data_IF_723483543702
#
_entry.id   IF_723483543702
#
_cell.length_a   1.000
_cell.length_b   1.000
_cell.length_c   1.000
_cell.angle_alpha   90.00
_cell.angle_beta   90.00
_cell.angle_gamma   90.00
#
_symmetry.space_group_name_H-M   'P 1'
#
loop_
_entity.id
_entity.type
_entity.pdbx_description
1 polymer ?
#
# COMPACT_ATOMS: atom_id res chain seq x y z
N UNK A 1 -34.70 -9.70 36.17
CA UNK A 1 -35.09 -9.26 34.37
C UNK A 1 -34.16 -8.35 34.24
N UNK A 2 -33.41 -7.47 35.08
CA UNK A 2 -32.59 -6.34 34.21
C UNK A 2 -31.08 -7.00 33.92
N UNK A 3 -30.49 -8.40 34.32
CA UNK A 3 -29.33 -8.90 33.95
C UNK A 3 -29.04 -9.80 32.78
N UNK A 4 -30.43 -10.27 32.64
CA UNK A 4 -31.02 -10.94 30.57
C UNK A 4 -30.49 -9.64 29.61
N UNK A 5 -31.38 -8.49 30.08
CA UNK A 5 -31.17 -7.37 29.17
C UNK A 5 -29.54 -6.72 28.64
N UNK A 6 -29.02 -6.81 29.90
CA UNK A 6 -27.35 -6.44 29.57
C UNK A 6 -26.41 -7.63 29.21
N UNK A 7 -26.87 -8.78 29.58
CA UNK A 7 -26.04 -9.90 28.75
C UNK A 7 -26.39 -9.69 27.14
N UNK A 8 -27.79 -9.20 26.77
CA UNK A 8 -28.35 -9.62 24.98
C UNK A 8 -27.65 -7.81 24.42
N UNK A 9 -27.85 -6.91 25.12
CA UNK A 9 -27.13 -5.71 24.76
C UNK A 9 -24.98 -6.23 24.24
N UNK A 10 -24.52 -6.46 25.48
CA UNK A 10 -23.14 -6.60 24.77
C UNK A 10 -23.00 -8.10 24.02
N UNK A 11 -23.86 -8.90 24.05
CA UNK A 11 -23.49 -9.80 22.88
C UNK A 11 -24.14 -8.57 21.12
N UNK A 12 -24.70 -8.09 21.34
CA UNK A 12 -25.07 -7.29 19.88
C UNK A 12 -24.13 -6.16 19.89
N UNK A 13 -23.63 -5.68 20.93
CA UNK A 13 -22.68 -4.64 20.38
C UNK A 13 -21.31 -5.53 20.22
N UNK A 14 -21.21 -6.60 20.83
CA UNK A 14 -20.00 -7.15 19.94
C UNK A 14 -19.80 -8.31 18.78
N UNK A 15 -21.36 -8.10 18.11
CA UNK A 15 -21.69 -8.61 16.73
C UNK A 15 -21.58 -7.62 15.66
N UNK A 16 -21.92 -5.82 16.69
CA UNK A 16 -21.66 -5.00 15.70
C UNK A 16 -20.44 -4.71 15.36
N UNK A 17 -19.67 -4.23 16.53
CA UNK A 17 -18.39 -4.35 16.58
C UNK A 17 -17.95 -5.39 15.74
N UNK A 18 -17.82 -6.26 15.68
CA UNK A 18 -17.05 -7.27 14.77
C UNK A 18 -17.35 -7.39 13.29
N UNK A 19 -18.22 -6.88 13.10
CA UNK A 19 -19.35 -6.63 11.82
C UNK A 19 -18.67 -5.58 11.04
N UNK A 20 -18.53 -4.26 11.83
CA UNK A 20 -17.61 -2.94 11.55
C UNK A 20 -16.51 -3.47 10.54
N UNK A 21 -15.62 -4.42 12.15
CA UNK A 21 -14.46 -4.76 11.43
C UNK A 21 -14.13 -5.90 10.35
N UNK A 22 -15.23 -6.12 9.86
CA UNK A 22 -15.05 -7.48 9.16
C UNK A 22 -15.16 -6.78 8.08
N UNK A 23 -15.95 -5.75 8.04
CA UNK A 23 -16.85 -4.45 6.72
C UNK A 23 -15.20 -3.74 6.39
N UNK A 24 -14.64 -3.19 7.24
CA UNK A 24 -13.66 -2.42 7.07
C UNK A 24 -12.92 -3.18 6.50
N UNK A 25 -11.99 -4.35 6.90
CA UNK A 25 -11.26 -5.24 6.19
C UNK A 25 -11.77 -5.59 4.74
N UNK A 26 -12.52 -5.51 4.57
CA UNK A 26 -13.30 -6.22 3.13
C UNK A 26 -13.09 -5.12 2.41
N UNK A 27 -13.61 -3.81 2.56
CA UNK A 27 -13.28 -2.31 1.44
C UNK A 27 -11.88 -2.07 1.72
N UNK A 28 -11.02 -2.08 2.63
CA UNK A 28 -9.66 -1.89 2.28
C UNK A 28 -9.40 -3.12 1.22
N UNK A 29 -9.64 -4.26 1.26
CA UNK A 29 -9.14 -4.99 -0.33
C UNK A 29 -9.84 -4.59 -1.41
N UNK A 30 -11.33 -4.18 -1.00
CA UNK A 30 -11.94 -3.52 -2.49
C UNK A 30 -10.96 -2.16 -2.85
N UNK A 31 -10.47 -1.60 -1.87
CA UNK A 31 -10.15 -0.54 -2.17
C UNK A 31 -8.50 -0.17 -3.36
N UNK A 32 -7.69 -1.45 -3.05
CA UNK A 32 -6.50 -1.61 -4.14
C UNK A 32 -7.24 -1.79 -5.61
N UNK A 33 -8.90 -2.53 -5.70
CA UNK A 33 -9.11 -3.24 -6.97
C UNK A 33 -10.22 -1.46 -7.84
N UNK A 34 -10.02 -1.03 -7.12
CA UNK A 34 -11.49 0.22 -7.13
C UNK A 34 -11.24 1.59 -6.14
N UNK A 35 -9.83 2.50 -6.84
CA UNK A 35 -9.76 3.53 -6.00
C UNK A 35 -10.74 4.69 -5.57
N UNK A 36 -12.14 4.80 -6.63
CA UNK A 36 -13.30 4.97 -6.30
C UNK A 36 -13.27 5.15 -4.87
N UNK A 37 -14.02 3.67 -4.43
CA UNK A 37 -14.16 3.17 -2.87
C UNK A 37 -13.01 3.29 -1.93
N UNK A 38 -11.75 3.79 -1.74
CA UNK A 38 -11.40 4.63 -1.39
C UNK A 38 -11.35 5.79 -0.51
N UNK A 39 -12.38 6.79 -1.50
CA UNK A 39 -12.76 7.85 -1.13
C UNK A 39 -14.10 7.55 -0.47
N UNK A 40 -15.31 6.73 -0.35
CA UNK A 40 -16.01 6.33 0.36
C UNK A 40 -16.37 5.87 1.34
N UNK A 41 -15.28 5.22 1.99
CA UNK A 41 -15.15 4.60 3.19
C UNK A 41 -14.28 5.36 4.15
N UNK A 42 -15.21 5.57 5.40
CA UNK A 42 -15.37 6.69 6.46
C UNK A 42 -14.31 5.77 7.68
N UNK A 43 -13.99 4.73 6.88
CA UNK A 43 -12.61 4.24 8.11
C UNK A 43 -11.70 3.69 7.63
N UNK A 44 -10.97 4.20 6.41
CA UNK A 44 -10.56 3.94 5.39
C UNK A 44 -8.96 4.17 5.11
N UNK A 45 -8.54 3.95 6.91
CA UNK A 45 -7.40 4.15 7.24
C UNK A 45 -6.23 2.75 7.28
N UNK A 46 -6.25 2.01 6.72
CA UNK A 46 -6.10 0.72 6.43
C UNK A 46 -4.56 0.49 5.23
N UNK A 47 -3.77 -0.21 5.13
CA UNK A 47 -2.90 -0.02 4.07
C UNK A 47 -2.74 0.00 2.91
N UNK A 48 -4.01 -0.54 2.04
CA UNK A 48 -4.78 -0.71 1.17
C UNK A 48 -5.06 0.35 0.47
N UNK A 49 -5.90 1.07 1.86
CA UNK A 49 -6.47 2.66 1.00
C UNK A 49 -4.98 3.69 0.49
N UNK A 50 -4.09 3.65 1.55
CA UNK A 50 -3.00 4.51 1.45
C UNK A 50 -1.92 3.94 0.17
N UNK A 51 -2.01 2.99 -0.20
CA UNK A 51 -1.13 2.05 -1.45
C UNK A 51 -2.10 2.77 -2.46
N UNK A 52 -3.65 2.99 -2.55
CA UNK A 52 -4.53 3.02 -3.52
C UNK A 52 -4.19 5.09 -3.58
N UNK A 53 -4.15 5.20 -2.40
CA UNK A 53 -4.10 7.21 -2.41
C UNK A 53 -2.63 7.60 -2.92
N UNK A 54 -1.65 6.52 -2.55
CA UNK A 54 -0.47 7.21 -3.29
C UNK A 54 0.00 6.60 -4.39
N UNK A 55 -1.36 5.48 -5.68
CA UNK A 55 -0.98 5.47 -6.76
C UNK A 55 -2.06 6.59 -7.43
N UNK A 56 -2.91 7.01 -6.81
CA UNK A 56 -3.44 8.31 -7.72
C UNK A 56 -3.01 9.27 -7.59
N UNK A 57 -2.20 9.51 -6.57
CA UNK A 57 -1.46 10.90 -6.61
C UNK A 57 -0.46 10.83 -7.65
N UNK A 58 0.20 9.58 -7.71
CA UNK A 58 1.13 9.86 -8.44
C UNK A 58 1.07 9.90 -10.04
N UNK A 59 -0.39 9.26 -10.36
CA UNK A 59 -1.09 9.40 -11.73
C UNK A 59 -1.57 11.19 -11.59
N UNK A 60 -1.51 11.72 -10.48
CA UNK A 60 -1.71 13.21 -10.62
C UNK A 60 -0.75 13.93 -11.04
N UNK A 61 0.77 13.36 -10.95
CA UNK A 61 1.84 14.14 -10.64
C UNK A 61 2.00 14.87 -9.51
N UNK A 62 1.01 14.30 -8.49
CA UNK A 62 1.22 15.08 -6.86
C UNK A 62 2.26 14.36 -6.26
N UNK A 63 3.49 14.40 -6.44
CA UNK A 63 4.70 13.61 -5.27
C UNK A 63 4.63 13.82 -4.01
N UNK A 64 4.32 15.10 -3.45
CA UNK A 64 4.27 15.18 -2.20
C UNK A 64 3.04 14.23 -1.34
N UNK A 65 1.82 14.47 -2.06
CA UNK A 65 0.34 13.43 -1.78
C UNK A 65 1.51 11.79 -1.85
N UNK A 66 1.70 11.47 -2.83
CA UNK A 66 2.17 10.21 -3.25
C UNK A 66 2.75 9.53 -2.52
N UNK A 67 4.29 10.71 -1.84
CA UNK A 67 5.31 10.20 -1.14
C UNK A 67 4.49 10.33 0.57
N UNK A 68 3.53 11.15 0.84
CA UNK A 68 2.99 10.75 2.74
C UNK A 68 1.90 9.91 2.33
N UNK A 69 1.46 9.51 0.90
CA UNK A 69 0.38 8.34 1.80
C UNK A 69 1.17 6.61 2.04
N UNK A 70 2.13 6.87 0.28
CA UNK A 70 3.12 6.02 0.60
C UNK A 70 4.02 5.49 1.63
N UNK A 71 4.01 6.92 2.50
CA UNK A 71 4.65 6.62 3.77
C UNK A 71 3.61 6.30 4.54
N UNK A 72 2.61 6.26 4.85
CA UNK A 72 1.45 5.57 5.63
C UNK A 72 1.30 4.45 5.51
N UNK A 73 1.49 4.15 4.38
CA UNK A 73 1.23 2.41 3.75
C UNK A 73 2.17 1.82 4.39
N UNK A 74 3.38 2.04 4.14
CA UNK A 74 4.77 1.43 5.01
C UNK A 74 4.42 1.26 6.42
N UNK A 75 3.68 2.27 6.82
CA UNK A 75 4.02 2.70 8.63
C UNK A 75 2.75 1.39 9.16
N UNK A 76 1.89 1.08 8.16
CA UNK A 76 0.85 0.25 8.28
C UNK A 76 1.01 -0.77 8.29
N UNK A 77 2.24 -1.44 6.96
CA UNK A 77 2.30 -2.89 7.07
C UNK A 77 3.69 -2.66 6.42
N UNK A 78 4.60 -2.46 7.13
CA UNK A 78 6.26 -2.37 6.83
C UNK A 78 6.55 -4.09 6.02
N UNK A 79 6.09 -5.01 6.09
CA UNK A 79 6.62 -6.65 5.66
C UNK A 79 6.14 -6.28 4.49
N UNK A 80 5.08 -5.22 3.66
CA UNK A 80 4.42 -5.33 2.49
C UNK A 80 5.43 -4.97 1.19
N UNK A 81 5.96 -5.37 0.20
CA UNK A 81 6.52 -5.19 -0.87
C UNK A 81 6.11 -4.09 -1.75
N UNK A 82 4.75 -4.40 -1.77
CA UNK A 82 3.73 -2.92 -2.60
C UNK A 82 3.82 -1.83 -1.84
N UNK A 83 4.14 -1.83 -0.63
CA UNK A 83 4.02 -0.38 -0.07
C UNK A 83 5.24 0.15 0.01
N UNK A 84 6.56 -0.23 0.29
CA UNK A 84 7.56 -0.35 -0.26
C UNK A 84 7.84 0.22 -1.58
N UNK A 85 7.49 -0.57 -2.37
CA UNK A 85 7.97 0.04 -4.25
C UNK A 85 6.89 1.17 -4.36
N UNK A 86 6.11 1.40 -3.76
CA UNK A 86 4.99 2.43 -4.02
C UNK A 86 6.03 3.35 -3.48
N UNK A 87 6.34 3.56 -2.19
CA UNK A 87 7.61 4.68 -1.75
C UNK A 87 8.42 4.61 -2.47
N UNK A 88 8.85 3.40 -3.27
CA UNK A 88 10.48 4.04 -4.35
C UNK A 88 10.04 4.97 -5.47
N UNK A 89 8.68 4.42 -6.06
CA UNK A 89 8.32 4.94 -7.37
C UNK A 89 7.72 6.61 -6.98
N UNK A 90 6.93 6.74 -5.64
CA UNK A 90 6.55 7.64 -5.40
C UNK A 90 7.98 9.10 -4.94
N UNK A 91 9.22 8.61 -4.48
CA UNK A 91 10.77 8.92 -4.32
C UNK A 91 11.15 9.10 -5.64
N UNK A 92 11.19 8.90 -6.93
CA UNK A 92 11.75 8.37 -7.91
C UNK A 92 11.39 9.64 -8.86
N UNK A 93 9.85 9.57 -8.77
CA UNK A 93 9.54 11.00 -8.88
C UNK A 93 9.15 11.93 -8.65
N UNK A 94 9.76 11.94 -7.37
CA UNK A 94 9.96 13.40 -6.79
C UNK A 94 11.63 13.65 -7.51
N UNK A 95 12.61 13.06 -7.90
CA UNK A 95 14.08 13.22 -8.20
C UNK A 95 14.68 12.73 -6.41
N UNK A 96 13.75 12.38 -5.81
CA UNK A 96 14.86 11.53 -4.57
C UNK A 96 15.50 10.07 -5.14
N UNK A 97 16.38 10.14 -5.97
CA UNK A 97 16.87 8.84 -6.86
C UNK A 97 17.09 7.78 -5.38
N UNK A 98 18.64 8.25 -4.47
CA UNK A 98 19.09 7.93 -3.76
C UNK A 98 18.11 7.08 -2.45
N UNK A 99 16.92 7.85 -2.49
CA UNK A 99 15.93 7.16 -1.05
C UNK A 99 15.10 6.49 -1.83
N UNK A 100 14.69 6.83 -3.01
CA UNK A 100 14.25 5.44 -3.92
C UNK A 100 15.03 4.16 -4.34
N UNK A 101 15.76 4.11 -4.16
CA UNK A 101 16.78 3.17 -4.40
C UNK A 101 16.74 2.14 -2.97
N UNK A 102 16.98 2.94 -1.65
CA UNK A 102 16.96 2.35 -0.35
C UNK A 102 15.33 1.74 -0.39
N UNK A 103 14.24 2.35 -0.61
CA UNK A 103 12.53 1.59 -0.86
C UNK A 103 12.54 0.19 -1.70
N UNK A 104 13.12 0.35 -2.82
CA UNK A 104 12.95 -0.42 -3.54
C UNK A 104 13.76 -1.87 -3.51
N UNK A 105 15.35 -1.50 -2.80
CA UNK A 105 16.01 -2.51 -2.18
C UNK A 105 15.19 -3.28 -0.76
N UNK A 106 14.40 -2.19 0.21
CA UNK A 106 13.36 -2.87 1.24
C UNK A 106 12.78 -3.63 0.68
N UNK A 107 11.83 -3.28 -0.95
CA UNK A 107 10.63 -3.55 -1.38
C UNK A 107 11.25 -5.21 -2.17
N UNK A 108 12.70 -5.45 -2.32
CA UNK A 108 13.11 -6.75 -3.29
C UNK A 108 13.12 -7.39 -1.61
N UNK A 109 13.58 -7.17 -0.44
CA UNK A 109 14.16 -7.73 0.07
C UNK A 109 12.57 -8.91 0.84
N UNK A 110 11.24 -8.36 0.57
CA UNK A 110 10.11 -8.94 0.82
C UNK A 110 9.38 -9.77 -0.20
N UNK A 111 9.46 -9.60 -1.32
CA UNK A 111 8.34 -9.66 -2.87
C UNK A 111 9.48 -9.39 -3.61
N UNK A 112 10.56 -10.18 -4.16
CA UNK A 112 11.21 -9.94 -5.39
C UNK A 112 10.45 -10.08 -6.18
N UNK A 113 8.78 -10.12 -6.52
CA UNK A 113 8.27 -10.61 -8.16
C UNK A 113 7.75 -9.14 -8.23
N UNK A 114 7.71 -8.18 -7.07
CA UNK A 114 6.85 -7.09 -6.92
C UNK A 114 7.36 -6.44 -8.53
N UNK A 115 6.10 -6.01 -9.24
CA UNK A 115 6.25 -5.58 -10.42
C UNK A 115 6.79 -4.31 -10.70
N UNK A 116 6.53 -3.12 -9.82
CA UNK A 116 7.44 -2.01 -9.78
C UNK A 116 8.73 -2.43 -9.19
N UNK A 117 9.08 -3.51 -8.30
CA UNK A 117 10.72 -3.68 -8.39
C UNK A 117 11.46 -4.07 -9.32
N UNK A 118 10.64 -4.85 -9.84
CA UNK A 118 11.41 -5.89 -11.49
C UNK A 118 11.38 -4.52 -11.87
N UNK A 119 10.64 -3.88 -12.88
CA UNK A 119 10.93 -2.52 -13.19
C UNK A 119 11.95 -1.73 -12.79
N UNK A 120 11.97 -1.24 -11.94
CA UNK A 120 13.36 -0.52 -11.36
C UNK A 120 15.17 -1.39 -11.34
N UNK A 121 14.67 -2.07 -10.91
CA UNK A 121 16.16 -3.14 -10.96
C UNK A 121 16.33 -3.19 -12.66
N UNK A 122 15.61 -3.24 -13.65
CA UNK A 122 15.37 -4.04 -15.15
C UNK A 122 15.96 -2.53 -15.43
N UNK A 123 15.08 -1.16 -15.13
CA UNK A 123 15.91 -0.15 -15.47
C UNK A 123 17.37 0.15 -15.47
N UNK A 124 17.69 0.38 -14.00
CA UNK A 124 19.13 0.57 -13.76
C UNK A 124 19.36 -0.39 -14.19
N UNK A 125 19.51 -2.29 -14.48
CA UNK A 125 20.47 -2.63 -15.18
C UNK A 125 20.43 -2.24 -16.58
N UNK A 126 19.88 -1.78 -17.37
CA UNK A 126 19.92 -1.15 -18.67
C UNK A 126 20.78 -0.11 -18.85
N UNK A 127 20.38 0.92 -18.09
CA UNK A 127 21.35 1.79 -17.50
C UNK A 127 23.20 1.59 -17.24
N UNK A 128 23.29 0.59 -16.78
CA UNK A 128 24.40 0.34 -16.93
C UNK A 128 25.06 -0.75 -17.78
N UNK A 129 24.45 -0.81 -18.49
CA UNK A 129 24.74 -1.59 -19.85
C UNK A 129 24.28 -3.45 -19.64
N UNK A 130 24.19 -3.82 -18.47
CA UNK A 130 23.76 -5.28 -17.80
C UNK A 130 23.00 -5.79 -18.71
N UNK A 131 22.72 -6.14 -19.51
CA UNK A 131 21.59 -6.84 -20.29
C UNK A 131 21.21 -7.93 -20.29
N UNK A 132 22.30 -9.19 -19.39
CA UNK A 132 21.72 -10.27 -18.78
C UNK A 132 21.02 -10.05 -17.57
N UNK A 133 21.95 -8.83 -16.63
CA UNK A 133 20.48 -8.66 -15.36
C UNK A 133 19.53 -8.40 -15.52
N UNK A 134 19.38 -7.69 -16.83
CA UNK A 134 17.81 -6.80 -17.41
C UNK A 134 16.89 -8.07 -17.60
N UNK A 135 17.49 -8.97 -18.26
CA UNK A 135 16.98 -10.12 -19.09
C UNK A 135 16.58 -11.00 -17.99
N UNK A 136 17.55 -10.91 -16.65
CA UNK A 136 16.76 -11.81 -16.02
C UNK A 136 15.99 -11.51 -15.08
N UNK A 137 15.19 -9.76 -14.88
CA UNK A 137 13.95 -9.46 -13.93
C UNK A 137 13.17 -8.94 -15.06
N UNK A 138 12.86 -10.38 -16.20
CA UNK A 138 11.60 -10.75 -16.97
C UNK A 138 10.93 -11.63 -16.28
#
# INVERSE_FOLDING_TARGET
MRQKVWRRLYVWAGVLGFSALALSSGVDRLAERHPFMAKAAPFSGGPGAHRAQAAEALEEENHAAAIAAARQAVLFDPVDPRSAALLGAALLSSGEQASADRAFRVAARFGWRDPLTQLYFMDQALLMGDWHLAATRL
#
